data_IF_967639179690
#
_entry.id   IF_967639179690
#
_cell.length_a   1.000
_cell.length_b   1.000
_cell.length_c   1.000
_cell.angle_alpha   90.00
_cell.angle_beta   90.00
_cell.angle_gamma   90.00
#
_symmetry.space_group_name_H-M   'P 1'
#
loop_
_entity.id
_entity.type
_entity.pdbx_description
1 polymer ?
#
# COMPACT_ATOMS: atom_id res chain seq x y z
N UNK A 1 -20.28 40.78 57.28
CA UNK A 1 -20.39 41.21 58.90
C UNK A 1 -20.00 40.04 59.72
N UNK A 2 -18.82 40.28 60.24
CA UNK A 2 -18.07 40.77 60.72
C UNK A 2 -16.68 40.60 60.26
N UNK A 3 -15.80 41.60 60.28
CA UNK A 3 -13.84 41.70 60.38
C UNK A 3 -13.59 41.45 61.56
N UNK A 4 -12.73 40.75 61.78
CA UNK A 4 -11.73 41.23 63.39
C UNK A 4 -10.29 41.06 62.58
N UNK A 5 -9.77 42.06 63.26
CA UNK A 5 -8.30 42.53 62.89
C UNK A 5 -7.45 42.37 64.15
N UNK A 6 -5.78 42.09 63.60
CA UNK A 6 -4.55 42.40 64.06
C UNK A 6 -4.09 41.76 65.74
N UNK A 7 -2.37 42.05 66.06
CA UNK A 7 -1.80 42.49 65.77
C UNK A 7 -0.33 42.03 65.47
N UNK A 8 0.49 42.45 65.16
CA UNK A 8 2.05 42.79 64.64
C UNK A 8 2.89 42.46 66.07
N UNK A 9 3.76 41.51 65.90
CA UNK A 9 4.69 41.44 66.96
C UNK A 9 5.83 41.68 66.28
N UNK A 10 6.95 42.71 66.52
CA UNK A 10 8.20 42.89 66.26
C UNK A 10 8.73 42.65 66.96
N UNK A 11 10.41 41.85 67.23
CA UNK A 11 11.51 42.02 67.23
C UNK A 11 12.61 41.60 66.85
N UNK A 12 14.00 42.44 67.19
CA UNK A 12 15.26 42.79 66.39
C UNK A 12 15.91 41.59 67.00
N UNK A 13 16.89 41.83 66.25
CA UNK A 13 18.51 41.58 66.47
C UNK A 13 18.97 40.34 66.62
N UNK A 14 19.78 39.89 65.79
CA UNK A 14 20.72 38.75 66.11
C UNK A 14 21.85 38.63 64.58
N UNK A 15 23.00 39.49 64.33
CA UNK A 15 23.79 39.81 64.08
C UNK A 15 24.83 38.48 64.06
N UNK A 16 25.31 37.56 62.96
CA UNK A 16 25.37 36.96 63.56
C UNK A 16 26.63 36.60 62.05
N UNK A 17 27.30 36.72 62.01
CA UNK A 17 28.53 36.24 60.62
C UNK A 17 28.91 34.64 60.70
N UNK A 18 28.98 34.55 59.43
CA UNK A 18 28.87 33.12 59.33
C UNK A 18 29.81 33.18 58.33
N UNK A 19 30.78 33.06 58.00
CA UNK A 19 31.76 32.83 56.87
C UNK A 19 30.98 31.43 55.77
N UNK A 20 30.71 31.44 55.03
CA UNK A 20 30.14 30.42 53.99
C UNK A 20 31.36 29.93 52.85
N UNK A 21 31.71 28.65 53.78
CA UNK A 21 32.81 28.21 52.60
C UNK A 21 31.98 27.73 51.32
N UNK A 22 32.40 27.94 50.45
CA UNK A 22 32.02 27.72 49.20
C UNK A 22 33.01 26.69 48.61
N UNK A 23 32.18 25.46 49.03
CA UNK A 23 32.83 23.97 48.00
C UNK A 23 32.35 24.15 47.08
N UNK A 24 33.08 24.17 45.94
CA UNK A 24 33.01 24.22 44.79
C UNK A 24 32.77 22.68 44.50
N UNK A 25 31.68 22.28 44.00
CA UNK A 25 30.87 21.17 43.41
C UNK A 25 30.95 21.03 41.81
N UNK A 26 32.49 20.38 41.52
CA UNK A 26 32.81 20.15 40.26
C UNK A 26 32.07 19.35 39.99
N UNK A 27 31.03 19.48 38.76
CA UNK A 27 30.05 18.44 38.19
C UNK A 27 30.93 18.14 37.33
N UNK A 28 31.54 16.84 37.59
CA UNK A 28 32.19 16.12 36.43
C UNK A 28 30.94 15.60 35.11
N UNK A 29 30.83 15.99 33.97
CA UNK A 29 29.82 15.66 33.25
C UNK A 29 30.37 14.11 32.96
N UNK A 30 29.15 13.51 33.53
CA UNK A 30 29.19 11.73 33.12
C UNK A 30 28.75 11.88 31.64
N UNK A 31 29.81 11.05 30.94
CA UNK A 31 29.87 10.73 29.18
C UNK A 31 28.97 9.65 29.36
N UNK A 32 27.68 9.71 29.04
CA UNK A 32 26.50 8.71 28.65
C UNK A 32 26.95 8.45 27.58
N UNK A 33 27.40 6.96 27.04
CA UNK A 33 27.75 6.75 25.51
C UNK A 33 26.16 6.73 25.17
N UNK A 34 25.84 7.33 24.16
CA UNK A 34 24.62 7.43 23.07
C UNK A 34 24.53 6.31 22.67
N UNK A 35 23.11 5.57 23.40
CA UNK A 35 23.00 4.32 22.85
C UNK A 35 23.40 4.30 21.09
N UNK A 36 23.86 3.32 20.76
CA UNK A 36 24.66 3.27 18.91
C UNK A 36 22.40 2.78 18.14
N UNK A 37 22.52 3.37 17.11
CA UNK A 37 21.45 3.72 16.81
C UNK A 37 21.01 1.66 16.08
N UNK A 38 19.80 2.05 16.70
CA UNK A 38 19.03 0.57 16.45
C UNK A 38 19.04 0.01 15.29
N UNK A 39 19.35 -1.20 14.75
CA UNK A 39 19.47 -1.61 13.52
C UNK A 39 17.86 -1.09 12.93
N UNK A 40 17.76 -0.72 11.93
CA UNK A 40 16.23 -0.63 11.36
C UNK A 40 16.14 -1.96 10.24
N UNK A 41 14.68 -2.55 10.42
CA UNK A 41 14.78 -3.46 9.51
C UNK A 41 14.47 -3.01 8.14
N UNK A 42 15.45 -4.06 7.24
CA UNK A 42 15.48 -3.74 5.71
C UNK A 42 13.85 -2.66 5.60
N UNK A 43 14.16 -1.88 4.80
CA UNK A 43 12.82 -0.81 4.21
C UNK A 43 11.96 -2.38 3.08
N UNK A 44 10.66 -2.46 3.19
CA UNK A 44 10.25 -3.29 2.23
C UNK A 44 10.41 -2.48 0.97
N UNK A 45 10.35 -3.42 -0.18
CA UNK A 45 10.63 -2.59 -1.73
C UNK A 45 9.15 -2.10 -1.62
N UNK A 46 9.09 -0.97 -2.48
CA UNK A 46 7.86 -0.04 -2.60
C UNK A 46 7.29 -0.57 -3.72
N UNK A 47 7.98 -0.81 -4.57
CA UNK A 47 7.06 -1.74 -5.99
C UNK A 47 6.64 -3.19 -5.69
N UNK A 48 5.42 -3.04 -6.03
CA UNK A 48 5.24 -5.12 -6.28
C UNK A 48 4.69 -4.86 -7.97
N UNK A 49 5.56 -6.19 -8.61
CA UNK A 49 5.40 -6.54 -9.95
C UNK A 49 4.55 -7.63 -9.70
N UNK A 50 3.54 -7.79 -11.07
CA UNK A 50 3.01 -8.49 -10.90
C UNK A 50 2.86 -9.18 -12.69
N UNK A 51 2.49 -10.43 -12.80
CA UNK A 51 2.40 -10.88 -14.15
C UNK A 51 1.64 -12.05 -14.46
N UNK A 52 0.75 -12.27 -15.61
CA UNK A 52 -0.66 -13.25 -15.57
C UNK A 52 -0.37 -13.42 -16.98
N UNK A 53 -0.26 -15.22 -17.55
CA UNK A 53 -0.68 -15.52 -18.82
C UNK A 53 -2.34 -15.51 -18.95
N UNK A 54 -3.16 -15.23 -19.82
CA UNK A 54 -4.25 -15.37 -20.21
C UNK A 54 -4.68 -16.56 -21.10
N UNK A 55 -5.62 -17.17 -20.45
CA UNK A 55 -5.79 -18.28 -21.21
C UNK A 55 -7.75 -18.89 -20.62
N UNK A 56 -8.11 -19.14 -22.17
CA UNK A 56 -9.57 -19.38 -22.04
C UNK A 56 -9.50 -20.71 -20.92
N UNK A 57 -8.97 -21.29 -20.69
CA UNK A 57 -9.54 -22.32 -19.67
C UNK A 57 -9.00 -21.93 -18.45
N UNK A 58 -8.78 -20.79 -18.06
CA UNK A 58 -8.51 -20.13 -16.49
C UNK A 58 -10.55 -19.09 -16.59
N UNK A 59 -10.58 -19.69 -17.57
CA UNK A 59 -12.63 -18.73 -17.37
C UNK A 59 -13.10 -19.68 -16.48
N UNK A 60 -14.16 -18.91 -15.79
CA UNK A 60 -15.25 -19.76 -15.16
C UNK A 60 -16.37 -19.25 -15.41
N UNK A 61 -17.23 -20.53 -16.31
CA UNK A 61 -16.32 -21.52 -16.59
C UNK A 61 -15.77 -21.44 -17.66
N UNK A 62 -14.91 -22.51 -18.15
CA UNK A 62 -13.35 -22.72 -19.15
C UNK A 62 -14.10 -22.40 -20.55
N UNK A 63 -13.71 -21.52 -21.03
CA UNK A 63 -14.14 -21.46 -22.48
C UNK A 63 -12.86 -22.25 -23.16
N UNK A 64 -13.31 -22.68 -24.74
CA UNK A 64 -12.43 -23.47 -25.73
C UNK A 64 -11.98 -22.20 -26.61
N UNK A 65 -10.98 -21.04 -26.41
CA UNK A 65 -10.28 -20.48 -27.12
C UNK A 65 -9.33 -20.69 -27.25
N UNK A 66 -8.43 -20.21 -28.97
CA UNK A 66 -7.31 -20.47 -29.33
C UNK A 66 -6.45 -19.11 -28.51
N UNK A 67 -7.35 -18.25 -28.44
CA UNK A 67 -6.53 -16.79 -28.23
C UNK A 67 -5.66 -17.02 -26.81
N UNK A 68 -4.81 -16.28 -26.61
CA UNK A 68 -3.60 -15.95 -25.70
C UNK A 68 -3.73 -14.60 -25.39
N UNK A 69 -3.40 -13.85 -23.95
CA UNK A 69 -2.77 -12.97 -23.45
C UNK A 69 -1.81 -13.32 -22.28
N UNK A 70 -1.05 -11.46 -22.04
CA UNK A 70 -0.50 -11.27 -20.91
C UNK A 70 -0.56 -10.41 -20.26
N UNK A 71 -0.49 -10.25 -19.08
CA UNK A 71 -0.64 -8.74 -18.50
C UNK A 71 0.36 -8.68 -17.16
N UNK A 72 1.26 -7.79 -17.75
CA UNK A 72 2.30 -6.91 -16.88
C UNK A 72 1.89 -6.14 -16.02
N UNK A 73 1.92 -5.61 -14.61
CA UNK A 73 1.23 -4.72 -13.76
C UNK A 73 2.51 -4.11 -12.81
N UNK A 74 2.71 -3.23 -12.61
CA UNK A 74 3.29 -2.65 -11.46
C UNK A 74 2.68 -1.45 -10.36
N UNK A 75 2.78 -1.86 -9.12
CA UNK A 75 2.01 -1.16 -8.01
C UNK A 75 3.19 -0.34 -7.30
N UNK A 76 3.12 1.03 -7.43
CA UNK A 76 3.89 1.51 -6.77
C UNK A 76 2.61 1.69 -5.30
N UNK A 77 3.52 0.67 -4.21
CA UNK A 77 2.74 0.89 -2.49
C UNK A 77 2.83 2.13 -1.59
N UNK A 78 3.36 2.94 -2.07
CA UNK A 78 3.55 4.45 -1.66
C UNK A 78 2.14 5.28 -2.21
N UNK A 79 2.28 5.23 -3.25
CA UNK A 79 1.24 5.81 -4.09
C UNK A 79 0.07 5.97 -4.09
N UNK A 80 -0.31 4.36 -4.09
CA UNK A 80 -1.29 3.19 -4.82
C UNK A 80 -1.41 3.16 -6.24
N UNK A 81 -0.43 4.04 -7.14
CA UNK A 81 -0.65 3.91 -8.44
C UNK A 81 -0.06 2.15 -8.99
N UNK A 82 -1.41 1.79 -9.51
CA UNK A 82 -1.09 0.50 -10.54
C UNK A 82 -0.85 1.09 -12.06
N UNK A 83 -0.31 0.68 -12.49
CA UNK A 83 0.37 0.56 -14.28
C UNK A 83 0.06 -0.58 -14.77
N UNK A 84 -0.07 -0.87 -15.96
CA UNK A 84 0.12 -2.38 -16.45
C UNK A 84 -0.16 -2.02 -17.49
N UNK A 85 0.57 -3.04 -18.55
CA UNK A 85 0.56 -3.80 -20.26
C UNK A 85 -0.25 -4.97 -20.45
N UNK A 86 -1.28 -4.91 -21.29
CA UNK A 86 -1.58 -5.93 -22.07
C UNK A 86 -1.24 -6.52 -23.19
N UNK A 87 -1.36 -7.60 -23.57
CA UNK A 87 -1.09 -7.97 -24.63
C UNK A 87 -2.00 -9.36 -25.54
N UNK A 88 -2.52 -9.35 -26.24
CA UNK A 88 -2.98 -10.53 -26.72
C UNK A 88 -2.91 -10.69 -28.21
N UNK A 89 -2.90 -12.08 -28.66
CA UNK A 89 -3.39 -12.59 -29.92
C UNK A 89 -4.20 -13.91 -30.10
N UNK A 90 -4.86 -13.80 -30.99
CA UNK A 90 -5.66 -15.23 -31.16
C UNK A 90 -6.84 -15.35 -30.94
N UNK A 91 -7.51 -13.78 -30.89
CA UNK A 91 -8.89 -14.05 -30.70
C UNK A 91 -10.05 -14.40 -31.31
N UNK A 92 -11.13 -14.75 -31.17
CA UNK A 92 -12.51 -15.26 -31.61
C UNK A 92 -12.78 -13.89 -32.17
N UNK A 93 -12.69 -12.64 -32.22
CA UNK A 93 -12.78 -11.48 -32.28
C UNK A 93 -12.36 -10.05 -31.47
N UNK A 94 -12.87 -9.25 -32.29
CA UNK A 94 -12.38 -8.09 -31.95
C UNK A 94 -12.45 -7.94 -30.04
N UNK A 95 -11.82 -7.02 -29.93
CA UNK A 95 -11.86 -6.95 -28.06
C UNK A 95 -13.36 -6.00 -27.88
N UNK A 96 -14.50 -6.37 -27.10
CA UNK A 96 -15.12 -5.74 -26.72
C UNK A 96 -15.25 -4.86 -25.61
N UNK A 97 -14.85 -5.66 -24.22
CA UNK A 97 -14.18 -5.21 -23.09
C UNK A 97 -13.42 -5.88 -22.48
N UNK A 98 -12.53 -4.86 -21.41
CA UNK A 98 -11.20 -6.08 -20.43
C UNK A 98 -11.38 -5.31 -18.97
N UNK A 99 -11.40 -5.96 -18.35
CA UNK A 99 -11.12 -5.44 -16.89
C UNK A 99 -10.27 -6.31 -16.14
N UNK A 100 -9.87 -5.48 -14.78
CA UNK A 100 -9.43 -6.38 -13.65
C UNK A 100 -10.90 -6.88 -12.75
N UNK A 101 -10.95 -7.54 -12.24
CA UNK A 101 -12.09 -7.70 -11.44
C UNK A 101 -11.18 -8.32 -10.01
N UNK A 102 -12.00 -8.21 -8.75
CA UNK A 102 -11.82 -8.80 -7.30
C UNK A 102 -12.63 -8.10 -6.03
N UNK A 103 -12.25 -8.74 -5.22
CA UNK A 103 -11.54 -9.67 -5.10
C UNK A 103 -12.45 -11.28 -5.25
N UNK A 104 -11.11 -11.92 -5.71
CA UNK A 104 -12.00 -13.51 -5.67
C UNK A 104 -10.37 -14.24 -5.84
N UNK A 105 -10.74 -15.59 -5.71
CA UNK A 105 -9.42 -16.70 -5.34
C UNK A 105 -9.82 -17.09 -6.94
N UNK A 106 -8.42 -17.98 -6.85
CA UNK A 106 -8.34 -18.69 -7.92
C UNK A 106 -9.89 -19.48 -8.29
N UNK A 107 -10.12 -19.19 -9.91
CA UNK A 107 -11.63 -20.41 -9.93
C UNK A 107 -12.76 -19.98 -9.59
N UNK A 108 -12.64 -18.50 -8.82
CA UNK A 108 -13.88 -17.79 -8.46
C UNK A 108 -14.09 -16.55 -9.39
N UNK A 109 -15.36 -16.15 -9.52
CA UNK A 109 -15.64 -14.61 -10.31
C UNK A 109 -16.01 -13.75 -9.43
N UNK A 110 -15.89 -12.35 -9.58
CA UNK A 110 -15.94 -11.44 -8.78
C UNK A 110 -16.42 -10.57 -9.92
N UNK A 111 -17.38 -8.98 -9.04
CA UNK A 111 -17.53 -7.88 -9.94
C UNK A 111 -16.34 -7.19 -11.22
N UNK A 112 -16.52 -6.36 -11.79
CA UNK A 112 -15.56 -5.83 -11.97
C UNK A 112 -14.88 -4.45 -11.14
N UNK A 113 -13.51 -4.25 -10.83
CA UNK A 113 -13.08 -3.00 -10.07
C UNK A 113 -12.30 -2.44 -10.91
N UNK A 114 -12.42 -2.32 -12.29
CA UNK A 114 -11.30 -1.34 -13.22
C UNK A 114 -11.48 -1.95 -14.47
N UNK A 115 -12.14 -0.88 -15.27
CA UNK A 115 -12.18 -1.12 -16.68
C UNK A 115 -10.79 -0.93 -17.64
N UNK A 116 -10.37 -1.63 -18.29
CA UNK A 116 -9.06 -1.33 -19.42
C UNK A 116 -9.62 -0.68 -20.59
N UNK A 117 -8.78 0.24 -20.88
CA UNK A 117 -9.47 0.52 -22.37
C UNK A 117 -8.29 -0.40 -23.19
N UNK A 118 -9.06 -1.64 -24.16
CA UNK A 118 -8.43 -2.29 -24.76
C UNK A 118 -9.11 -2.13 -26.69
N UNK A 119 -8.98 -0.85 -26.53
CA UNK A 119 -9.05 -0.21 -28.03
C UNK A 119 -8.01 -0.37 -28.95
N UNK A 120 -9.10 -1.54 -29.91
CA UNK A 120 -8.28 -2.16 -31.00
C UNK A 120 -6.66 -1.71 -31.85
N UNK A 121 -6.92 -0.23 -31.67
CA UNK A 121 -5.57 0.57 -32.34
C UNK A 121 -5.37 1.09 -31.43
N UNK A 122 -5.08 0.79 -30.29
CA UNK A 122 -4.06 1.07 -28.94
C UNK A 122 -3.32 -0.03 -28.15
N UNK A 123 -1.77 0.25 -27.89
CA UNK A 123 -1.26 -0.77 -26.80
C UNK A 123 -2.12 -0.75 -25.81
N UNK A 124 -2.74 -1.77 -25.27
CA UNK A 124 -3.99 -1.41 -23.83
C UNK A 124 -2.67 -1.32 -22.66
N UNK A 125 -2.29 0.14 -22.70
CA UNK A 125 -1.62 0.62 -21.76
C UNK A 125 -2.72 1.08 -20.49
N UNK A 126 -2.40 0.84 -19.68
CA UNK A 126 -3.00 1.99 -18.53
C UNK A 126 -2.72 2.74 -16.92
N UNK A 127 -3.24 3.05 -16.25
CA UNK A 127 -3.40 3.28 -14.65
C UNK A 127 -4.06 3.29 -14.13
N UNK A 128 -4.35 3.26 -12.95
CA UNK A 128 -5.01 3.74 -11.97
C UNK A 128 -4.17 3.86 -10.69
N UNK A 129 -5.05 4.84 -9.86
CA UNK A 129 -5.21 4.69 -8.30
C UNK A 129 -5.85 3.76 -7.50
N UNK A 130 -5.22 2.69 -6.31
CA UNK A 130 -5.94 1.98 -5.91
C UNK A 130 -6.03 2.66 -4.70
N UNK A 131 -7.24 2.09 -3.87
CA UNK A 131 -7.44 2.26 -2.95
C UNK A 131 -6.63 1.04 -1.82
N UNK A 132 -6.38 1.56 -0.42
CA UNK A 132 -5.24 0.75 0.14
C UNK A 132 -6.21 -1.08 0.30
N UNK A 133 -7.34 -1.14 0.25
CA UNK A 133 -7.90 -2.53 0.28
C UNK A 133 -7.59 -3.02 -0.89
N UNK A 134 -7.98 -2.51 -2.21
CA UNK A 134 -7.49 -2.94 -3.55
C UNK A 134 -5.96 -3.32 -3.62
N UNK A 135 -5.20 -2.34 -3.14
CA UNK A 135 -4.18 -2.85 -2.98
C UNK A 135 -3.65 -3.71 -1.66
N UNK A 136 -4.30 -4.10 -0.92
CA UNK A 136 -4.01 -5.25 -0.22
C UNK A 136 -4.71 -6.56 -0.49
N UNK A 137 -5.88 -6.15 -1.73
CA UNK A 137 -6.56 -7.63 -2.62
C UNK A 137 -5.67 -7.97 -3.02
N UNK A 138 -5.21 -6.51 -4.46
CA UNK A 138 -4.38 -6.85 -5.65
C UNK A 138 -2.66 -8.07 -4.95
N UNK A 139 -2.05 -7.70 -3.85
CA UNK A 139 -1.08 -7.98 -3.32
C UNK A 139 -1.40 -9.53 -2.43
N UNK A 140 -2.52 -9.67 -2.19
CA UNK A 140 -3.01 -10.90 -2.03
C UNK A 140 -3.36 -11.96 -2.59
N UNK A 141 -3.17 -11.61 -4.42
CA UNK A 141 -3.36 -12.46 -5.31
C UNK A 141 -4.58 -12.88 -5.85
N UNK A 142 -5.62 -11.77 -5.14
CA UNK A 142 -7.05 -11.84 -4.71
C UNK A 142 -7.72 -11.32 -6.33
N UNK A 143 -6.65 -10.85 -7.00
CA UNK A 143 -7.30 -9.78 -8.53
C UNK A 143 -7.38 -11.06 -9.66
N UNK A 144 -8.24 -11.10 -11.00
CA UNK A 144 -7.91 -10.78 -12.31
C UNK A 144 -7.91 -10.50 -12.83
N UNK A 145 -7.48 -10.35 -14.38
CA UNK A 145 -7.61 -9.49 -15.60
C UNK A 145 -8.28 -10.89 -16.69
N UNK A 146 -9.80 -10.16 -17.23
CA UNK A 146 -10.00 -10.99 -18.20
C UNK A 146 -10.74 -9.86 -19.44
N UNK A 147 -10.97 -10.76 -20.25
CA UNK A 147 -10.49 -9.73 -21.91
C UNK A 147 -12.22 -10.80 -22.38
N UNK A 148 -13.19 -9.50 -22.97
CA UNK A 148 -13.93 -10.05 -23.53
C UNK A 148 -14.20 -9.76 -25.47
N UNK A 149 -15.28 -10.97 -25.93
CA UNK A 149 -15.12 -10.56 -27.35
C UNK A 149 -16.74 -10.43 -27.75
N UNK A 150 -17.27 -10.66 -28.83
CA UNK A 150 -18.99 -10.59 -29.34
C UNK A 150 -18.96 -12.09 -29.17
N UNK A 151 -17.94 -13.07 -29.15
CA UNK A 151 -18.44 -14.30 -29.19
C UNK A 151 -18.19 -15.06 -27.81
N UNK A 152 -17.70 -14.69 -27.14
CA UNK A 152 -17.37 -14.83 -25.50
C UNK A 152 -17.71 -13.15 -24.47
N UNK A 153 -18.97 -13.26 -24.57
CA UNK A 153 -19.49 -11.79 -23.68
C UNK A 153 -19.17 -12.07 -21.78
N UNK A 154 -19.11 -13.06 -21.53
CA UNK A 154 -18.80 -13.59 -20.25
C UNK A 154 -17.35 -13.70 -19.92
N UNK A 155 -16.65 -13.42 -21.14
CA UNK A 155 -15.07 -13.63 -20.71
C UNK A 155 -14.34 -14.51 -22.16
N UNK A 156 -13.62 -13.96 -22.81
CA UNK A 156 -12.79 -14.98 -23.55
C UNK A 156 -11.61 -15.64 -22.78
N UNK A 157 -10.51 -14.70 -22.32
CA UNK A 157 -9.58 -14.72 -21.58
C UNK A 157 -9.33 -14.76 -19.95
N UNK A 158 -9.07 -15.00 -19.28
CA UNK A 158 -8.45 -14.52 -17.70
C UNK A 158 -7.03 -15.06 -17.16
N UNK A 159 -6.83 -14.03 -16.65
CA UNK A 159 -5.65 -14.67 -15.58
C UNK A 159 -5.12 -14.00 -14.39
N UNK A 160 -5.22 -14.73 -13.19
CA UNK A 160 -5.09 -14.13 -12.25
C UNK A 160 -3.55 -13.80 -12.05
N UNK A 161 -3.70 -12.33 -11.17
CA UNK A 161 -2.77 -11.62 -10.68
C UNK A 161 -1.35 -11.95 -9.28
N UNK A 162 -0.81 -12.38 -9.73
CA UNK A 162 0.28 -13.20 -8.60
C UNK A 162 1.51 -12.33 -8.50
N UNK A 163 1.87 -11.89 -6.95
CA UNK A 163 3.03 -11.18 -7.07
C UNK A 163 4.17 -11.98 -7.82
N UNK A 164 5.23 -10.98 -8.10
CA UNK A 164 6.87 -12.11 -8.92
C UNK A 164 7.82 -11.69 -7.83
N UNK A 165 7.93 -12.60 -6.95
CA UNK A 165 9.35 -12.42 -5.89
C UNK A 165 10.54 -12.87 -6.82
#
# INVERSE_FOLDING_TARGET
MPVTSHPLSRRLLGLGLMAAVLAGCTSVPLDVPTPAPRPQPPREPQLAAFSTRMDGRNQVPPVASMGTGTLDAVLDKSTGLLRWRLAYSNLSGPVTAAHFHGPALIGMNAPPVITIDASPNRAPEGRANLTPSQQAELLAGRWYVNLHTARYPDGELRGQLIERR
#
